data_IF_868849184496
#
_entry.id   IF_868849184496
#
_cell.length_a   1.000
_cell.length_b   1.000
_cell.length_c   1.000
_cell.angle_alpha   90.00
_cell.angle_beta   90.00
_cell.angle_gamma   90.00
#
_symmetry.space_group_name_H-M   'P 1'
#
loop_
_entity.id
_entity.type
_entity.pdbx_description
1 polymer ?
#
# COMPACT_ATOMS: atom_id res chain seq x y z
N UNK A 1 14.36 -0.93 7.31
CA UNK A 1 12.77 -0.99 6.60
C UNK A 1 11.93 -0.58 7.55
N UNK A 2 11.21 0.65 6.77
CA UNK A 2 9.92 1.04 7.44
C UNK A 2 8.43 0.74 7.76
N UNK A 3 8.26 -0.11 6.55
CA UNK A 3 7.38 -1.08 6.88
C UNK A 3 7.17 -2.14 6.29
N UNK A 4 6.58 -3.15 6.30
CA UNK A 4 6.39 -4.92 6.04
C UNK A 4 5.06 -5.23 5.93
N UNK A 5 4.92 -6.09 5.09
CA UNK A 5 3.45 -7.17 5.40
C UNK A 5 3.78 -8.14 4.59
N UNK A 6 3.22 -9.34 5.22
CA UNK A 6 3.38 -10.85 4.03
C UNK A 6 2.17 -10.99 3.65
N UNK A 7 2.11 -11.58 2.33
CA UNK A 7 1.27 -11.45 1.72
C UNK A 7 0.14 -12.58 2.33
N UNK A 8 -1.13 -12.79 1.60
CA UNK A 8 -1.93 -14.01 2.58
C UNK A 8 -1.91 -15.18 2.48
N UNK A 9 -1.29 -15.83 1.59
CA UNK A 9 -0.75 -17.29 1.78
C UNK A 9 0.75 -17.04 2.55
N UNK A 10 1.04 -16.57 2.90
CA UNK A 10 2.28 -16.24 3.95
C UNK A 10 3.79 -16.40 2.82
N UNK A 11 3.43 -16.90 1.29
CA UNK A 11 4.75 -16.88 0.86
C UNK A 11 5.46 -15.87 0.15
N UNK A 12 4.95 -14.64 0.67
CA UNK A 12 6.00 -13.31 0.21
C UNK A 12 5.80 -12.16 1.16
N UNK A 13 6.94 -11.46 1.13
CA UNK A 13 6.85 -10.15 1.96
C UNK A 13 7.09 -9.28 1.11
N UNK A 14 6.15 -7.89 1.33
CA UNK A 14 6.30 -6.71 0.19
C UNK A 14 6.85 -5.62 1.51
N UNK A 15 7.46 -4.88 1.26
CA UNK A 15 8.75 -4.43 2.44
C UNK A 15 9.23 -2.75 1.87
N UNK A 16 9.08 -1.70 2.71
CA UNK A 16 9.47 -0.07 1.98
C UNK A 16 10.89 -0.53 2.81
N UNK A 17 11.67 -0.41 1.93
CA UNK A 17 12.98 -0.18 2.24
C UNK A 17 13.62 1.46 1.33
N UNK A 18 14.30 2.53 1.89
CA UNK A 18 14.54 3.47 1.72
C UNK A 18 13.68 3.96 0.88
N UNK A 19 12.39 4.16 1.05
CA UNK A 19 11.59 4.52 -0.04
C UNK A 19 10.91 4.02 -0.77
N UNK A 20 11.61 2.64 -1.38
CA UNK A 20 10.74 1.64 -2.10
C UNK A 20 10.39 0.50 -1.92
N UNK A 21 9.55 -0.20 -2.88
CA UNK A 21 8.91 -0.80 -2.95
C UNK A 21 9.92 -2.58 -2.81
N UNK A 22 10.16 -3.86 -2.49
CA UNK A 22 10.64 -4.08 -2.11
C UNK A 22 9.84 -5.51 -2.18
N UNK A 23 9.55 -6.58 -2.94
CA UNK A 23 9.02 -8.04 -2.35
C UNK A 23 10.40 -9.11 -2.43
N UNK A 24 10.02 -10.07 -1.48
CA UNK A 24 11.20 -10.95 -1.19
C UNK A 24 9.86 -12.12 -1.24
N UNK A 25 10.76 -13.45 -1.21
CA UNK A 25 9.99 -14.52 -0.97
C UNK A 25 10.00 -14.98 0.65
N UNK A 26 9.24 -15.56 1.40
CA UNK A 26 9.26 -16.44 2.50
C UNK A 26 9.36 -18.19 2.77
N UNK A 27 10.60 -18.12 2.60
CA UNK A 27 10.96 -19.54 2.72
C UNK A 27 11.36 -20.37 3.87
N UNK A 28 11.18 -21.28 3.99
CA UNK A 28 11.38 -22.06 5.32
C UNK A 28 12.73 -22.85 4.96
N UNK A 29 13.45 -22.48 6.10
CA UNK A 29 14.96 -22.97 5.74
C UNK A 29 15.22 -24.44 5.96
N UNK A 30 16.08 -25.37 5.54
CA UNK A 30 16.57 -26.55 6.19
C UNK A 30 16.58 -27.16 7.98
N UNK A 31 16.63 -26.21 8.47
CA UNK A 31 16.75 -25.66 9.79
C UNK A 31 15.36 -25.59 10.82
N UNK A 32 14.31 -25.33 9.83
CA UNK A 32 12.92 -25.24 10.73
C UNK A 32 12.65 -23.73 10.43
N UNK A 33 13.82 -22.58 10.11
CA UNK A 33 13.67 -21.21 10.49
C UNK A 33 13.04 -20.67 9.02
N UNK A 34 12.61 -19.79 9.22
CA UNK A 34 12.16 -18.62 7.87
C UNK A 34 13.27 -17.72 7.74
N UNK A 35 13.36 -17.58 6.33
CA UNK A 35 14.10 -16.59 5.42
C UNK A 35 13.42 -15.69 4.82
N UNK A 36 13.54 -14.27 4.31
CA UNK A 36 13.27 -13.95 3.30
C UNK A 36 14.36 -14.12 2.09
N UNK A 37 13.96 -14.59 1.49
CA UNK A 37 14.76 -14.84 -0.10
C UNK A 37 14.59 -13.90 -1.25
N UNK A 38 15.49 -14.08 -2.50
CA UNK A 38 15.49 -13.39 -3.93
C UNK A 38 14.44 -12.14 -3.83
N UNK A 39 15.22 -10.85 -2.73
CA UNK A 39 14.79 -9.72 -2.61
C UNK A 39 14.88 -8.64 -3.78
N UNK A 40 13.59 -7.96 -4.85
CA UNK A 40 13.80 -7.59 -5.59
C UNK A 40 12.61 -6.32 -5.37
N UNK A 41 13.44 -5.39 -6.46
CA UNK A 41 12.48 -3.67 -6.47
C UNK A 41 11.61 -3.82 -7.38
N UNK A 42 10.14 -3.80 -7.20
CA UNK A 42 8.86 -3.10 -7.61
C UNK A 42 9.08 -1.50 -8.03
N UNK A 43 8.07 -1.67 -8.94
CA UNK A 43 7.18 -0.18 -9.35
C UNK A 43 8.86 0.75 -9.32
N UNK A 44 9.84 0.49 -10.37
CA UNK A 44 11.10 1.19 -10.36
C UNK A 44 10.03 3.53 -10.69
N UNK A 45 9.29 3.08 -11.10
CA UNK A 45 8.63 4.55 -11.35
C UNK A 45 8.56 5.18 -10.41
N UNK A 46 8.19 5.07 -9.72
CA UNK A 46 8.00 5.58 -8.18
C UNK A 46 9.34 5.92 -7.10
N UNK A 47 10.22 5.63 -7.53
CA UNK A 47 11.69 6.52 -7.02
C UNK A 47 11.89 5.89 -5.77
N UNK A 48 12.39 6.51 -4.95
CA UNK A 48 12.22 6.46 -3.38
C UNK A 48 10.91 7.48 -2.54
N UNK A 49 10.00 7.38 -2.69
CA UNK A 49 9.01 7.81 -2.50
C UNK A 49 7.77 7.50 -1.13
N UNK A 50 8.25 6.06 -1.68
CA UNK A 50 7.07 4.68 -0.87
C UNK A 50 7.12 5.29 0.67
N UNK A 51 6.11 5.49 1.21
CA UNK A 51 5.94 5.57 2.92
C UNK A 51 5.43 4.18 3.55
N UNK A 52 4.25 4.08 3.20
CA UNK A 52 3.38 3.24 3.57
C UNK A 52 2.97 1.50 2.31
N UNK A 53 2.63 0.59 3.30
CA UNK A 53 2.27 -0.56 1.59
C UNK A 53 1.25 -1.29 2.31
N UNK A 54 0.20 -1.98 1.49
CA UNK A 54 -0.65 -3.04 1.65
C UNK A 54 -0.75 -4.00 0.57
N UNK A 55 -1.22 -5.15 1.03
CA UNK A 55 -1.46 -6.19 -0.07
C UNK A 55 -2.95 -5.75 -0.42
N UNK A 56 -3.16 -5.64 -1.79
CA UNK A 56 -4.56 -5.42 -2.14
C UNK A 56 -5.26 -6.60 -2.92
N UNK A 57 -4.36 -7.46 -3.65
CA UNK A 57 -4.35 -9.14 -3.71
C UNK A 57 -3.07 -9.81 -3.63
N UNK A 58 -3.66 -11.30 -4.13
CA UNK A 58 -2.12 -12.19 -4.25
C UNK A 58 -0.75 -11.45 -4.94
N UNK A 59 -1.38 -10.41 -5.88
CA UNK A 59 -0.27 -10.05 -6.90
C UNK A 59 -0.36 -8.16 -7.08
N UNK A 60 -1.04 -8.05 -6.04
CA UNK A 60 -1.51 -6.16 -6.31
C UNK A 60 -0.74 -5.21 -5.08
N UNK A 61 -0.42 -4.72 -5.01
CA UNK A 61 0.40 -3.69 -3.76
C UNK A 61 -0.24 -2.32 -3.68
N UNK A 62 -0.93 -1.86 -3.28
CA UNK A 62 -1.11 -0.37 -3.21
C UNK A 62 0.03 0.20 -2.35
N UNK A 63 0.41 1.40 -2.40
CA UNK A 63 1.24 2.41 -1.43
C UNK A 63 0.58 3.64 -1.20
N UNK A 64 1.37 4.51 -0.03
CA UNK A 64 1.36 5.58 -0.29
C UNK A 64 2.78 6.44 -0.39
N UNK A 65 3.12 7.62 -1.07
CA UNK A 65 3.76 8.28 -1.50
C UNK A 65 3.49 9.78 -1.23
N UNK A 66 5.10 9.86 -1.15
CA UNK A 66 5.49 11.50 -0.33
C UNK A 66 5.22 12.17 -2.12
N UNK A 67 4.83 12.17 -3.00
CA UNK A 67 4.53 12.80 -4.26
C UNK A 67 3.39 13.40 -4.39
N UNK A 68 3.16 14.45 -4.04
CA UNK A 68 2.18 15.24 -4.10
C UNK A 68 1.26 15.07 -5.60
N UNK A 69 1.63 14.88 -6.73
CA UNK A 69 1.14 14.65 -7.68
C UNK A 69 0.31 13.61 -8.01
N UNK A 70 1.21 12.34 -7.22
CA UNK A 70 0.86 10.87 -7.44
C UNK A 70 0.81 10.18 -5.85
N UNK A 71 -0.01 10.74 -5.02
CA UNK A 71 0.23 10.30 -3.38
C UNK A 71 -0.11 8.75 -2.78
N UNK A 72 -1.32 8.58 -4.29
CA UNK A 72 -1.35 6.52 -3.92
C UNK A 72 -1.25 6.16 -5.34
N UNK A 73 -0.30 5.04 -5.33
CA UNK A 73 -0.40 4.12 -6.59
C UNK A 73 -0.22 2.53 -6.16
N UNK A 74 -0.85 1.72 -7.22
CA UNK A 74 -0.99 0.32 -7.50
C UNK A 74 0.28 -0.05 -8.04
N UNK A 75 0.88 -1.33 -7.48
CA UNK A 75 2.11 -2.02 -7.80
C UNK A 75 1.94 -3.39 -8.24
N UNK A 76 1.75 -3.75 -9.28
CA UNK A 76 1.71 -5.39 -9.70
C UNK A 76 3.19 -6.17 -9.44
N UNK A 77 3.49 -7.31 -8.85
CA UNK A 77 4.41 -7.81 -8.70
C UNK A 77 5.41 -8.06 -9.91
N UNK A 78 4.86 -7.90 -11.55
CA UNK A 78 5.89 -7.68 -12.61
C UNK A 78 6.30 -6.32 -12.48
N UNK A 79 6.07 -5.39 -11.87
CA UNK A 79 6.61 -3.95 -11.21
C UNK A 79 6.14 -3.33 -12.30
N UNK A 80 4.95 -3.53 -13.30
CA UNK A 80 4.03 -2.20 -13.69
C UNK A 80 3.23 -1.43 -12.57
N UNK A 81 3.08 -0.26 -12.73
CA UNK A 81 2.49 0.52 -11.71
C UNK A 81 1.23 1.64 -12.73
N UNK A 82 0.51 1.84 -11.34
CA UNK A 82 -0.82 3.10 -11.87
C UNK A 82 -0.82 3.98 -11.03
N UNK A 83 -1.58 5.02 -11.13
CA UNK A 83 -1.83 6.00 -9.87
C UNK A 83 -3.05 6.01 -9.55
N UNK A 84 -3.43 5.82 -8.51
CA UNK A 84 -5.11 6.58 -8.00
C UNK A 84 -5.07 8.54 -7.68
N UNK A 85 -6.18 9.02 -8.24
CA UNK A 85 -6.30 10.05 -8.25
C UNK A 85 -6.22 10.83 -6.98
N UNK A 86 -5.37 12.17 -7.22
CA UNK A 86 -5.21 12.53 -5.81
C UNK A 86 -6.51 13.54 -5.21
N UNK A 87 -7.44 13.83 -6.14
CA UNK A 87 -8.47 14.47 -5.57
C UNK A 87 -9.24 14.07 -4.23
N UNK A 88 -9.11 14.84 -2.80
CA UNK A 88 -9.72 14.85 -1.61
C UNK A 88 -8.83 14.36 -0.99
N UNK A 89 -7.45 14.40 -1.43
CA UNK A 89 -6.57 13.81 -0.05
C UNK A 89 -5.57 15.19 0.48
N UNK A 90 -5.43 14.78 1.32
CA UNK A 90 -4.07 16.01 2.29
C UNK A 90 -3.08 15.34 2.65
N UNK A 91 -1.79 15.79 1.83
CA UNK A 91 -0.60 15.66 2.70
C UNK A 91 0.02 15.84 4.00
N UNK A 92 0.97 15.06 4.78
CA UNK A 92 1.35 13.80 4.19
C UNK A 92 0.52 12.59 4.43
N UNK A 93 0.36 11.34 3.68
CA UNK A 93 -0.43 10.44 4.38
C UNK A 93 0.53 9.62 4.94
N UNK A 94 0.13 8.50 5.66
CA UNK A 94 0.81 8.00 6.87
C UNK A 94 1.14 6.54 7.05
N UNK A 95 -0.67 5.54 6.30
CA UNK A 95 -0.81 4.34 6.36
C UNK A 95 -1.83 4.33 5.03
N UNK A 96 -1.73 3.26 4.56
CA UNK A 96 -2.55 2.30 3.86
C UNK A 96 -3.16 1.00 4.36
N UNK A 97 -3.87 0.64 4.15
CA UNK A 97 -4.78 -0.60 4.06
C UNK A 97 -5.72 -0.94 3.16
N UNK A 98 -5.72 -2.07 2.20
CA UNK A 98 -6.97 -2.43 1.63
C UNK A 98 -7.38 -3.88 1.26
N UNK A 99 -8.28 -3.97 0.75
CA UNK A 99 -8.96 -5.08 0.51
C UNK A 99 -8.94 -5.28 -1.30
N UNK A 100 -9.46 -6.16 -1.94
CA UNK A 100 -9.35 -6.33 -3.47
C UNK A 100 -9.98 -5.16 -3.76
N UNK A 101 -11.38 -4.92 -3.43
CA UNK A 101 -11.88 -3.50 -3.79
C UNK A 101 -11.96 -2.34 -3.50
N UNK A 102 -11.54 -1.75 -2.17
CA UNK A 102 -11.29 -0.60 -1.85
C UNK A 102 -9.91 -0.29 -0.99
N UNK A 103 -9.17 0.71 -1.14
CA UNK A 103 -7.84 0.95 -0.47
C UNK A 103 -8.10 2.12 0.42
N UNK A 104 -7.74 2.51 1.53
CA UNK A 104 -7.85 2.93 2.57
C UNK A 104 -6.49 4.00 3.35
N UNK A 105 -6.98 5.01 3.08
CA UNK A 105 -5.50 6.28 3.44
C UNK A 105 -5.87 6.54 4.94
N UNK A 106 -4.53 6.70 5.77
CA UNK A 106 -4.46 7.65 6.81
C UNK A 106 -4.04 8.78 6.34
N UNK A 107 -5.11 10.02 6.41
CA UNK A 107 -4.34 11.44 6.00
C UNK A 107 -4.82 12.69 7.42
N UNK A 108 -4.40 13.93 7.25
CA UNK A 108 -4.50 14.47 8.27
C UNK A 108 -6.01 15.06 8.20
N UNK A 109 -6.69 14.81 7.64
CA UNK A 109 -8.31 15.31 7.75
C UNK A 109 -8.51 13.99 8.15
N UNK A 110 -8.25 12.73 8.60
CA UNK A 110 -9.05 11.74 8.90
C UNK A 110 -8.67 10.47 7.87
N UNK A 111 -9.37 9.38 7.80
CA UNK A 111 -9.14 8.02 6.88
C UNK A 111 -10.31 8.77 5.63
N UNK A 112 -9.65 8.41 4.39
CA UNK A 112 -10.19 8.14 3.65
C UNK A 112 -10.59 7.01 2.92
N UNK A 113 -11.34 6.68 1.74
CA UNK A 113 -11.33 5.46 0.93
C UNK A 113 -11.33 6.03 -0.25
N UNK A 114 -11.16 4.83 -1.13
CA UNK A 114 -11.15 4.96 -2.51
C UNK A 114 -11.42 3.78 -3.15
N UNK A 115 -12.43 3.13 -4.20
CA UNK A 115 -12.77 2.21 -5.03
C UNK A 115 -12.46 2.56 -6.61
N UNK A 116 -11.66 1.74 -7.17
CA UNK A 116 -11.78 2.27 -9.05
C UNK A 116 -12.70 2.02 -9.64
N UNK A 117 -13.90 1.05 -9.12
CA UNK A 117 -14.84 0.44 -9.50
C UNK A 117 -15.95 0.97 -9.18
N UNK A 118 -15.69 1.68 -8.10
CA UNK A 118 -17.18 2.57 -7.44
C UNK A 118 -17.64 3.27 -8.84
N UNK A 119 -19.10 3.44 -9.15
CA UNK A 119 -19.33 4.30 -10.10
C UNK A 119 -19.50 6.26 -9.30
N UNK A 120 -19.36 6.88 -10.18
CA UNK A 120 -19.03 7.98 -9.93
C UNK A 120 -18.07 8.55 -8.94
N UNK A 121 -17.40 8.02 -8.35
CA UNK A 121 -16.48 8.03 -7.68
C UNK A 121 -14.81 8.91 -8.36
N UNK A 122 -15.34 10.21 -8.87
CA UNK A 122 -13.75 10.84 -8.88
C UNK A 122 -12.56 11.32 -8.31
N UNK A 123 -12.71 10.69 -6.60
CA UNK A 123 -11.50 10.68 -6.24
C UNK A 123 -11.73 9.89 -4.37
N UNK A 124 -11.13 10.60 -3.58
CA UNK A 124 -10.63 9.95 -2.18
C UNK A 124 -12.07 10.74 -1.02
N UNK A 125 -12.67 9.91 -1.00
CA UNK A 125 -13.78 10.37 0.22
C UNK A 125 -14.07 9.90 1.42
N UNK A 126 -14.18 11.06 2.68
CA UNK A 126 -14.16 10.13 4.08
C UNK A 126 -15.21 9.06 4.13
N UNK A 127 -14.23 8.00 5.21
CA UNK A 127 -14.90 7.21 6.12
C UNK A 127 -15.98 7.50 7.24
N UNK A 128 -16.86 7.98 6.98
CA UNK A 128 -18.20 8.10 8.15
C UNK A 128 -17.41 7.26 9.50
N UNK A 129 -17.14 8.39 10.30
CA UNK A 129 -17.07 8.69 11.69
C UNK A 129 -15.44 8.61 11.88
N UNK A 130 -14.73 8.43 10.82
CA UNK A 130 -13.18 8.30 11.11
C UNK A 130 -12.58 9.96 10.32
N UNK A 131 -13.42 10.30 9.94
CA UNK A 131 -13.21 12.02 9.38
C UNK A 131 -12.57 12.49 10.83
N UNK A 132 -11.90 12.28 11.40
CA UNK A 132 -10.94 12.73 12.55
C UNK A 132 -9.38 12.67 12.54
N UNK A 133 -9.11 13.77 13.05
CA UNK A 133 -7.37 13.86 12.62
C UNK A 133 -6.52 12.34 13.50
N UNK A 134 -5.59 11.44 13.07
CA UNK A 134 -4.66 10.71 14.12
C UNK A 134 -5.67 9.19 13.66
N UNK A 135 -6.73 9.33 13.07
CA UNK A 135 -7.16 7.78 12.64
C UNK A 135 -6.27 7.26 11.91
N UNK A 136 -6.10 6.01 11.68
CA UNK A 136 -5.69 4.81 11.36
C UNK A 136 -6.52 4.08 10.93
N UNK A 137 -6.61 3.34 9.56
CA UNK A 137 -7.53 2.20 8.81
C UNK A 137 -6.64 0.72 9.19
N UNK A 138 -7.55 0.01 9.80
CA UNK A 138 -7.66 -1.89 9.81
C UNK A 138 -8.89 -2.21 9.46
N UNK A 139 -7.45 -3.46 8.51
CA UNK A 139 -9.51 -4.57 8.29
C UNK A 139 -8.87 -5.67 8.78
N UNK A 140 -9.84 -6.28 8.69
CA UNK A 140 -10.21 -7.67 9.49
C UNK A 140 -9.17 -8.41 8.01
N UNK A 141 -8.10 -9.48 8.94
CA UNK A 141 -7.58 -10.49 8.56
C UNK A 141 -8.38 -11.73 7.89
#
# INVERSE_FOLDING_TARGET
>A
ITDLQLSRDSTRAAMVIGGQVILASVEQTQAGQYALTYPRRLGFGLGNSVVSLSWRTGDDIVVTRTDASHPVSYVNLDGVNSDAPAHGLQLPLSTVVANPSTAYVAAPQGVLQYSPSADGQQGWVEVSGLAVPGAAPVLPG
#
